data_IF_259039267702
#
_entry.id   IF_259039267702
#
_cell.length_a   1.000
_cell.length_b   1.000
_cell.length_c   1.000
_cell.angle_alpha   90.00
_cell.angle_beta   90.00
_cell.angle_gamma   90.00
#
_symmetry.space_group_name_H-M   'P 1'
#
loop_
_entity.id
_entity.type
_entity.pdbx_description
1 polymer ?
#
# COMPACT_ATOMS: atom_id res chain seq x y z
N UNK A 1 13.31 24.92 8.92
CA UNK A 1 13.73 23.43 9.99
C UNK A 1 11.93 22.94 10.25
N UNK A 2 10.64 23.85 10.35
CA UNK A 2 9.85 22.96 10.35
C UNK A 2 9.06 22.09 9.40
N UNK A 3 9.19 22.54 8.35
CA UNK A 3 8.49 21.26 7.38
C UNK A 3 9.54 19.78 7.54
N UNK A 4 10.70 20.42 7.36
CA UNK A 4 10.91 18.98 7.42
C UNK A 4 11.25 17.97 8.73
N UNK A 5 10.81 18.84 9.56
CA UNK A 5 10.63 17.82 11.01
C UNK A 5 9.25 17.59 11.14
N UNK A 6 8.17 17.95 10.29
CA UNK A 6 7.15 17.65 9.93
C UNK A 6 7.14 16.37 8.88
N UNK A 7 7.73 16.44 8.17
CA UNK A 7 7.83 15.58 7.13
C UNK A 7 8.66 14.26 7.53
N UNK A 8 9.36 14.01 8.20
CA UNK A 8 10.47 13.08 9.01
C UNK A 8 9.33 12.49 10.09
N UNK A 9 8.53 12.90 10.32
CA UNK A 9 7.53 12.95 11.47
C UNK A 9 6.09 11.91 10.34
N UNK A 10 5.76 12.77 9.69
CA UNK A 10 4.80 11.82 8.98
C UNK A 10 5.23 10.75 8.13
N UNK A 11 6.65 10.64 7.87
CA UNK A 11 6.77 9.29 7.44
C UNK A 11 7.33 8.31 8.32
N UNK A 12 7.42 8.55 9.35
CA UNK A 12 7.88 7.66 10.19
C UNK A 12 6.61 7.18 11.09
N UNK A 13 5.56 7.79 11.18
CA UNK A 13 4.10 7.62 11.49
C UNK A 13 3.37 6.84 10.27
N UNK A 14 3.89 7.24 8.61
CA UNK A 14 3.34 6.04 7.73
C UNK A 14 3.89 4.34 7.54
N UNK A 15 5.62 4.78 7.93
CA UNK A 15 6.14 3.77 8.53
C UNK A 15 5.88 2.47 9.29
N UNK A 16 5.22 2.86 10.37
CA UNK A 16 4.86 2.31 11.33
C UNK A 16 3.59 1.39 11.24
N UNK A 17 2.26 2.63 10.99
CA UNK A 17 1.12 2.31 10.62
C UNK A 17 1.17 1.63 9.52
N UNK A 18 1.75 1.21 8.27
CA UNK A 18 2.01 0.47 6.99
C UNK A 18 2.59 -0.85 7.46
N UNK A 19 3.42 -0.74 8.61
CA UNK A 19 4.01 -2.49 9.32
C UNK A 19 3.06 -3.05 9.92
N UNK A 20 2.09 -2.19 10.58
CA UNK A 20 0.80 -2.50 11.33
C UNK A 20 0.12 -3.31 10.38
N UNK A 21 -0.82 -2.60 9.51
CA UNK A 21 -1.16 -3.36 8.69
C UNK A 21 -0.78 -4.21 7.65
N UNK A 22 0.52 -4.29 7.10
CA UNK A 22 0.87 -5.35 7.01
C UNK A 22 1.02 -7.06 7.97
N UNK A 23 1.19 -7.23 9.20
CA UNK A 23 0.64 -7.82 9.82
C UNK A 23 -0.61 -8.09 9.75
N UNK A 24 -1.52 -6.72 9.59
CA UNK A 24 -3.24 -7.82 9.73
C UNK A 24 -3.58 -7.98 7.81
N UNK A 25 -3.07 -7.70 7.21
CA UNK A 25 -3.22 -7.91 5.73
C UNK A 25 -2.90 -8.91 5.12
N UNK A 26 -1.48 -9.06 5.23
CA UNK A 26 -1.05 -10.86 5.11
C UNK A 26 -1.41 -11.95 5.51
N UNK A 27 -2.01 -12.35 6.74
CA UNK A 27 -2.56 -13.14 6.91
C UNK A 27 -4.04 -13.95 6.36
N UNK A 28 -5.08 -12.45 5.90
CA UNK A 28 -6.11 -12.28 5.36
C UNK A 28 -5.91 -12.25 3.79
N UNK A 29 -4.77 -11.97 3.09
CA UNK A 29 -4.87 -12.35 1.60
C UNK A 29 -3.74 -13.86 1.85
N UNK A 30 -3.26 -14.51 2.60
CA UNK A 30 -3.15 -15.53 2.85
C UNK A 30 -4.24 -16.76 2.77
N UNK A 31 -5.20 -16.54 3.38
CA UNK A 31 -6.60 -16.95 3.60
C UNK A 31 -6.93 -17.01 1.99
N UNK A 32 -7.12 -16.03 1.53
CA UNK A 32 -7.70 -15.81 0.18
C UNK A 32 -7.24 -16.61 -0.96
N UNK A 33 -6.78 -17.33 -0.80
CA UNK A 33 -6.06 -17.88 -1.63
C UNK A 33 -5.47 -17.22 -3.39
N UNK A 34 -4.88 -16.32 -2.76
CA UNK A 34 -4.18 -15.73 -4.20
C UNK A 34 -2.78 -15.61 -4.26
N UNK A 35 -2.53 -17.02 -4.16
CA UNK A 35 -1.30 -18.02 -4.11
C UNK A 35 -1.19 -17.90 -5.90
N UNK A 36 -0.47 -17.33 -5.98
CA UNK A 36 0.13 -17.55 -7.89
C UNK A 36 0.27 -18.72 -7.80
N UNK A 37 -0.10 -19.37 -9.19
CA UNK A 37 -0.18 -20.54 -9.62
C UNK A 37 1.17 -20.65 -10.12
N UNK A 38 1.93 -20.90 -9.79
CA UNK A 38 3.42 -21.00 -10.14
C UNK A 38 3.26 -21.74 -11.76
N UNK A 39 3.32 -21.27 -12.96
CA UNK A 39 3.68 -21.79 -14.11
C UNK A 39 4.46 -23.43 -13.85
N UNK A 40 4.35 -24.64 -14.48
CA UNK A 40 5.06 -25.80 -14.54
C UNK A 40 6.21 -25.83 -15.02
N UNK A 41 6.39 -24.71 -15.51
CA UNK A 41 7.70 -24.70 -16.72
C UNK A 41 8.77 -23.91 -15.54
N UNK A 42 8.44 -22.92 -14.42
CA UNK A 42 9.23 -22.44 -13.45
C UNK A 42 9.63 -22.62 -11.81
N UNK A 43 8.14 -24.01 -11.92
CA UNK A 43 8.08 -24.18 -10.67
C UNK A 43 9.71 -25.07 -9.69
N UNK A 44 10.80 -25.40 -10.50
CA UNK A 44 11.41 -26.22 -9.70
C UNK A 44 12.40 -24.86 -9.14
N UNK A 45 12.74 -23.87 -9.76
CA UNK A 45 13.90 -22.52 -9.42
C UNK A 45 12.55 -21.31 -8.36
N UNK A 46 11.69 -21.21 -8.74
CA UNK A 46 10.76 -20.25 -7.64
C UNK A 46 9.52 -20.68 -6.95
N UNK A 47 10.07 -22.54 -6.70
CA UNK A 47 9.26 -23.31 -4.89
C UNK A 47 9.16 -22.22 -4.18
N UNK A 48 10.32 -21.56 -3.89
CA UNK A 48 11.03 -20.91 -2.68
C UNK A 48 9.44 -19.84 -2.48
N UNK A 49 8.99 -18.91 -3.60
CA UNK A 49 7.86 -18.13 -3.80
C UNK A 49 6.67 -18.58 -3.69
N UNK A 50 6.69 -19.90 -3.66
CA UNK A 50 4.98 -20.40 -3.48
C UNK A 50 4.70 -20.24 -2.29
N UNK A 51 3.27 -19.80 -2.34
CA UNK A 51 2.48 -19.09 -1.51
C UNK A 51 2.94 -17.77 -0.48
N UNK A 52 3.64 -16.84 -1.44
CA UNK A 52 3.44 -15.12 -0.77
C UNK A 52 2.18 -14.58 -1.20
N UNK A 53 1.49 -14.25 -0.81
CA UNK A 53 0.76 -13.71 -1.52
C UNK A 53 0.94 -12.72 -2.61
N UNK A 54 -0.04 -12.42 -3.47
CA UNK A 54 -0.25 -11.54 -4.45
C UNK A 54 -0.99 -10.27 -4.10
N UNK A 55 -1.15 -8.88 -4.66
CA UNK A 55 -1.71 -7.71 -3.80
C UNK A 55 -1.54 -7.17 -2.70
N UNK A 56 0.27 -7.55 -2.16
CA UNK A 56 1.07 -6.41 -1.42
C UNK A 56 0.93 -5.03 -1.57
N UNK A 57 0.56 -4.29 -3.11
CA UNK A 57 0.33 -3.13 -2.64
C UNK A 57 -0.38 -2.52 -1.86
N UNK A 58 -1.45 -3.48 -1.43
CA UNK A 58 -2.64 -3.10 -0.78
C UNK A 58 -2.15 -2.64 0.71
N UNK A 59 -0.96 -2.90 1.19
CA UNK A 59 -0.53 -2.75 2.31
C UNK A 59 0.14 -1.43 2.50
N UNK A 60 0.66 -0.64 1.51
CA UNK A 60 1.03 0.47 1.09
C UNK A 60 -0.24 1.61 1.15
N UNK A 61 -1.22 1.39 0.38
CA UNK A 61 -2.46 1.99 -0.55
C UNK A 61 -3.44 2.41 0.46
N UNK A 62 -4.21 1.70 1.38
CA UNK A 62 -4.45 1.46 2.21
C UNK A 62 -4.22 2.39 3.76
N UNK A 63 -2.85 2.09 4.27
CA UNK A 63 -2.45 2.90 5.31
C UNK A 63 -2.10 4.28 4.52
N UNK A 64 -1.79 4.54 3.79
CA UNK A 64 -1.55 5.83 3.03
C UNK A 64 -2.58 6.70 2.59
N UNK A 65 -3.92 6.50 2.22
CA UNK A 65 -5.13 7.40 2.40
C UNK A 65 -5.35 7.10 3.90
N UNK A 66 -5.42 6.35 4.92
CA UNK A 66 -6.22 6.34 5.94
C UNK A 66 -5.38 7.72 6.88
N UNK A 67 -3.96 7.69 6.69
CA UNK A 67 -2.78 9.06 6.88
C UNK A 67 -3.53 10.30 6.49
N UNK A 68 -4.06 10.39 4.90
CA UNK A 68 -4.11 11.45 4.58
C UNK A 68 -5.17 12.15 4.53
N UNK A 69 -6.20 11.29 5.14
CA UNK A 69 -7.91 11.50 6.01
C UNK A 69 -7.16 12.33 7.15
N UNK A 70 -6.64 11.34 8.01
CA UNK A 70 -6.46 12.39 9.05
C UNK A 70 -5.72 13.21 9.16
N UNK A 71 -4.87 13.44 8.43
CA UNK A 71 -4.10 14.94 8.06
C UNK A 71 -4.88 15.79 7.49
N UNK A 72 -5.78 15.47 6.53
CA UNK A 72 -6.81 16.20 6.28
C UNK A 72 -7.89 16.85 7.10
N UNK A 73 -8.52 16.12 8.16
CA UNK A 73 -9.59 15.81 9.30
C UNK A 73 -8.84 16.98 10.28
N UNK A 74 -7.73 16.70 10.54
CA UNK A 74 -6.86 18.08 11.57
C UNK A 74 -6.60 19.15 11.14
N UNK A 75 -6.45 19.23 10.08
CA UNK A 75 -6.92 20.67 9.60
C UNK A 75 -5.03 20.81 9.20
N UNK A 76 -3.98 19.54 8.82
CA UNK A 76 -2.72 19.92 8.54
C UNK A 76 -1.76 19.93 7.43
N UNK A 77 -3.29 19.45 6.42
CA UNK A 77 -2.91 19.45 4.91
C UNK A 77 -4.18 20.60 4.31
N UNK A 78 -3.51 21.46 3.47
CA UNK A 78 -4.81 21.94 2.68
C UNK A 78 -4.90 21.27 1.22
N UNK A 79 -5.77 21.22 0.69
CA UNK A 79 -6.29 20.47 -1.04
C UNK A 79 -5.76 21.57 -1.87
N UNK A 80 -4.62 21.40 -2.75
CA UNK A 80 -4.22 21.97 -3.92
C UNK A 80 -4.62 21.49 -4.96
N UNK A 81 -4.58 22.34 -5.79
CA UNK A 81 -4.90 21.67 -7.42
C UNK A 81 -3.76 20.17 -7.58
N UNK A 82 -2.27 20.49 -6.89
CA UNK A 82 -1.12 19.54 -6.95
C UNK A 82 -1.53 18.38 -6.69
N UNK A 83 -2.45 18.44 -5.75
CA UNK A 83 -2.48 17.65 -4.28
C UNK A 83 -3.21 16.70 -5.22
N UNK A 84 -4.66 17.11 -5.51
CA UNK A 84 -5.61 16.26 -6.55
C UNK A 84 -5.39 15.83 -7.33
N UNK A 85 -3.75 16.03 -7.98
CA UNK A 85 -3.54 15.42 -9.10
C UNK A 85 -2.79 14.03 -8.56
N UNK A 86 -2.27 14.59 -7.83
CA UNK A 86 -1.75 13.28 -7.18
C UNK A 86 -2.41 12.14 -6.74
N UNK A 87 -3.73 12.55 -5.61
CA UNK A 87 -4.10 11.44 -5.70
C UNK A 87 -5.43 10.97 -6.37
N UNK A 88 -5.78 11.23 -7.33
CA UNK A 88 -6.20 11.18 -8.88
C UNK A 88 -5.02 9.93 -9.25
N UNK A 89 -3.90 10.16 -9.80
CA UNK A 89 -3.36 9.44 -10.05
C UNK A 89 -2.65 7.57 -9.34
N UNK A 90 -2.38 8.25 -7.97
CA UNK A 90 -2.19 7.28 -6.76
C UNK A 90 -3.67 6.29 -6.79
N UNK A 91 -5.01 6.77 -7.14
CA UNK A 91 -5.67 5.80 -6.84
C UNK A 91 -5.93 5.02 -8.22
N UNK A 92 -5.86 6.11 -9.33
CA UNK A 92 -6.11 5.49 -10.69
C UNK A 92 -5.01 4.22 -10.87
N UNK A 93 -4.11 4.35 -10.40
CA UNK A 93 -2.45 3.04 -10.98
C UNK A 93 -2.51 2.03 -9.35
N UNK A 94 -3.24 2.51 -8.04
CA UNK A 94 -3.89 1.60 -7.47
C UNK A 94 -4.77 0.92 -7.58
N UNK A 95 -5.86 1.05 -8.64
CA UNK A 95 -6.83 -0.15 -9.27
C UNK A 95 -6.73 -0.65 -10.01
N UNK A 96 -6.33 0.00 -11.28
CA UNK A 96 -4.65 -0.61 -12.12
C UNK A 96 -4.09 -1.63 -11.80
N UNK A 97 -3.33 -1.28 -10.82
CA UNK A 97 -2.74 -2.30 -10.23
C UNK A 97 -3.38 -3.68 -9.62
N UNK A 98 -4.93 -3.24 -8.61
CA UNK A 98 -5.73 -4.19 -8.36
C UNK A 98 -6.06 -5.00 -9.69
N UNK A 99 -6.83 -4.55 -10.32
CA UNK A 99 -7.21 -5.27 -11.14
C UNK A 99 -6.12 -6.18 -12.50
N UNK A 100 -5.04 -5.71 -12.72
CA UNK A 100 -3.94 -6.91 -12.88
C UNK A 100 -3.30 -7.57 -12.10
N UNK A 101 -3.60 -7.39 -10.65
CA UNK A 101 -3.39 -8.61 -9.85
C UNK A 101 -4.32 -9.72 -9.84
N UNK A 102 -5.46 -9.33 -9.72
CA UNK A 102 -7.05 -10.51 -9.65
C UNK A 102 -7.48 -11.15 -10.37
#
# INVERSE_FOLDING_TARGET
MLILTKSVMVIMISFIVSTIFALIIIPILRKMNVGQRISVYLEETHRKKSGTPTMGGLIFILPSIIIFITLWFFDKIHITYSLIIVLITFISYGVLGFIDNY
#
